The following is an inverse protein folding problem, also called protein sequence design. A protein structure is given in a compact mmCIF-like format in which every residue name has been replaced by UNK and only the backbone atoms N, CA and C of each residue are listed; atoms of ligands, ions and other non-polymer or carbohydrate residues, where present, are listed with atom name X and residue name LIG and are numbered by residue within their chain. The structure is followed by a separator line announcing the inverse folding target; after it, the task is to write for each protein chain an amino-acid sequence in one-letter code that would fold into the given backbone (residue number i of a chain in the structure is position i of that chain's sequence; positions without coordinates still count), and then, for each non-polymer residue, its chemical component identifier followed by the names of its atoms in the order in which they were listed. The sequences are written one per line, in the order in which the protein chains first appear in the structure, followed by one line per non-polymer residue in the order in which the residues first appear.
data_IF_184254342154
#
_entry.id   IF_184254342154
#
_cell.length_a   1.000
_cell.length_b   1.000
_cell.length_c   1.000
_cell.angle_alpha   90.00
_cell.angle_beta   90.00
_cell.angle_gamma   90.00
#
_symmetry.space_group_name_H-M   'P 1'
#
loop_
_entity.id
_entity.type
_entity.pdbx_description
1 polymer ?
#
# COMPACT_ATOMS: atom_id res chain seq x y z
N UNK A 1 1.96 41.51 8.89
CA UNK A 1 2.28 40.27 9.57
C UNK A 1 2.42 38.74 8.52
N UNK A 2 3.43 38.71 8.14
CA UNK A 2 3.50 37.19 7.47
C UNK A 2 2.61 36.56 7.27
N UNK A 3 1.71 36.19 8.41
CA UNK A 3 0.35 35.54 8.19
C UNK A 3 -1.01 35.82 8.04
N UNK A 4 -1.16 36.42 7.69
CA UNK A 4 -2.09 37.56 7.06
C UNK A 4 -1.87 37.29 5.18
N UNK A 5 -0.72 38.04 4.61
CA UNK A 5 -0.38 37.69 3.50
C UNK A 5 -0.57 35.97 3.31
N UNK A 6 0.07 35.24 3.47
CA UNK A 6 -0.43 33.43 3.54
C UNK A 6 -1.85 33.13 3.50
N UNK A 7 -2.57 33.50 4.32
CA UNK A 7 -3.98 33.93 4.35
C UNK A 7 -4.57 34.07 3.34
N UNK A 8 -4.37 35.34 3.20
CA UNK A 8 -4.71 36.04 1.54
C UNK A 8 -4.38 34.89 0.75
N UNK A 9 -3.51 34.75 0.16
CA UNK A 9 -3.00 33.42 -0.56
C UNK A 9 -3.54 32.23 -0.88
N UNK A 10 -3.78 31.81 0.29
CA UNK A 10 -4.55 30.14 0.22
C UNK A 10 -6.00 30.68 -0.11
N UNK A 11 -7.01 31.84 0.55
CA UNK A 11 -8.18 32.08 0.13
C UNK A 11 -8.12 32.61 -1.25
N UNK A 12 -7.11 32.91 -2.19
CA UNK A 12 -7.40 33.48 -3.75
C UNK A 12 -6.85 32.55 -4.45
N UNK A 13 -6.15 30.74 -3.91
CA UNK A 13 -6.30 30.01 -4.48
C UNK A 13 -7.55 29.37 -4.40
N UNK A 14 -7.86 29.03 -3.36
CA UNK A 14 -9.24 28.45 -3.17
C UNK A 14 -10.60 29.00 -3.89
N UNK A 15 -10.26 30.53 -4.27
CA UNK A 15 -11.29 30.75 -4.80
C UNK A 15 -11.35 30.69 -5.97
N UNK A 16 -9.48 30.72 -6.47
CA UNK A 16 -9.66 30.81 -8.13
C UNK A 16 -9.72 28.94 -8.44
N UNK A 17 -9.51 27.72 -7.38
CA UNK A 17 -9.67 27.09 -7.75
C UNK A 17 -11.14 26.33 -7.76
N UNK A 18 -12.34 27.11 -6.78
CA UNK A 18 -13.57 27.47 -6.99
C UNK A 18 -14.19 27.98 -8.25
N UNK A 19 -13.43 28.71 -9.06
CA UNK A 19 -13.86 29.59 -9.51
C UNK A 19 -13.26 28.28 -11.38
N UNK A 20 -12.14 27.91 -11.27
CA UNK A 20 -12.11 26.56 -12.46
C UNK A 20 -12.64 25.38 -12.19
N UNK A 21 -13.28 25.38 -11.26
CA UNK A 21 -14.08 24.23 -10.70
C UNK A 21 -15.08 24.42 -11.36
N UNK A 22 -16.21 25.46 -11.65
CA UNK A 22 -17.27 25.86 -12.01
C UNK A 22 -17.55 26.17 -13.52
N UNK A 23 -16.04 26.32 -14.48
CA UNK A 23 -16.04 26.46 -15.48
C UNK A 23 -16.18 25.11 -16.11
N UNK A 24 -15.57 23.90 -15.30
CA UNK A 24 -15.25 22.07 -15.58
C UNK A 24 -16.72 21.88 -15.23
N UNK A 25 -17.81 22.46 -14.40
CA UNK A 25 -18.94 21.39 -14.16
C UNK A 25 -20.09 21.96 -15.67
N UNK A 26 -19.62 22.77 -16.55
CA UNK A 26 -20.19 22.82 -18.07
C UNK A 26 -21.04 21.48 -18.12
N UNK A 27 -22.17 21.07 -18.80
CA UNK A 27 -23.29 20.34 -18.63
C UNK A 27 -22.76 20.12 -20.30
N UNK A 28 -21.97 19.07 -20.34
CA UNK A 28 -21.71 18.08 -21.58
C UNK A 28 -22.53 17.45 -22.23
N UNK A 29 -24.32 16.72 -21.84
CA UNK A 29 -25.02 16.12 -21.96
C UNK A 29 -25.91 16.06 -21.03
N UNK A 30 -27.58 15.76 -21.88
CA UNK A 30 -28.71 16.60 -21.13
C UNK A 30 -29.69 15.63 -21.36
N UNK A 31 -30.32 14.25 -20.44
CA UNK A 31 -31.20 13.33 -21.46
C UNK A 31 -32.23 13.06 -20.20
N UNK A 32 -33.19 12.38 -20.61
CA UNK A 32 -34.16 11.39 -19.66
C UNK A 32 -33.72 10.01 -19.67
N UNK A 33 -33.53 9.22 -18.38
CA UNK A 33 -33.29 8.19 -18.13
C UNK A 33 -33.96 7.91 -16.67
N UNK A 34 -34.44 6.58 -16.85
CA UNK A 34 -35.13 5.59 -15.79
C UNK A 34 -34.51 5.37 -15.11
N UNK A 35 -33.89 6.00 -13.60
CA UNK A 35 -32.90 5.72 -12.50
C UNK A 35 -34.24 4.99 -11.55
N UNK A 36 -33.73 3.62 -10.50
CA UNK A 36 -34.25 3.12 -9.20
C UNK A 36 -36.14 3.46 -10.02
N UNK A 37 -36.45 2.90 -11.04
CA UNK A 37 -37.86 2.73 -11.77
C UNK A 37 -38.71 4.06 -11.48
N UNK A 38 -37.84 5.05 -11.42
CA UNK A 38 -38.37 6.90 -11.88
C UNK A 38 -37.50 7.68 -12.99
N UNK A 39 -38.25 8.35 -13.77
CA UNK A 39 -38.13 9.19 -14.54
C UNK A 39 -37.41 10.01 -14.19
N UNK A 40 -35.86 10.41 -14.41
CA UNK A 40 -34.86 11.58 -14.08
C UNK A 40 -34.24 11.88 -15.34
N UNK A 41 -34.31 13.50 -14.64
CA UNK A 41 -33.42 14.87 -15.09
C UNK A 41 -31.88 14.16 -15.10
N UNK A 42 -31.34 13.58 -16.67
CA UNK A 42 -29.94 13.29 -16.04
C UNK A 42 -28.75 14.40 -16.70
N UNK A 43 -27.84 14.82 -16.02
CA UNK A 43 -26.35 15.65 -16.35
C UNK A 43 -25.44 14.85 -16.14
N UNK A 44 -24.59 15.14 -17.45
CA UNK A 44 -23.41 14.93 -17.42
C UNK A 44 -22.42 16.11 -17.77
N UNK A 45 -21.51 16.53 -16.61
CA UNK A 45 -20.26 16.62 -16.98
C UNK A 45 -19.13 16.61 -17.08
N UNK A 46 -17.56 17.24 -17.42
CA UNK A 46 -16.68 16.79 -16.80
C UNK A 46 -16.04 15.63 -15.92
N UNK A 47 -16.81 16.54 -14.92
CA UNK A 47 -16.95 16.26 -13.34
C UNK A 47 -17.81 15.11 -12.59
N UNK A 48 -18.95 15.50 -13.40
CA UNK A 48 -20.11 14.27 -12.53
C UNK A 48 -21.07 13.79 -13.11
N UNK A 49 -21.40 13.05 -12.86
CA UNK A 49 -22.39 12.79 -13.48
C UNK A 49 -24.26 13.22 -12.49
N UNK A 50 -24.68 13.99 -12.17
CA UNK A 50 -25.73 14.09 -11.43
C UNK A 50 -27.50 13.81 -12.32
N UNK A 51 -28.19 13.21 -11.48
CA UNK A 51 -29.75 13.40 -12.09
C UNK A 51 -30.33 13.68 -10.91
N UNK A 52 -31.80 13.51 -10.94
CA UNK A 52 -33.03 14.56 -10.75
C UNK A 52 -34.00 14.46 -11.00
N UNK A 53 -34.91 13.46 -9.72
CA UNK A 53 -36.54 13.39 -10.30
C UNK A 53 -37.03 14.26 -11.04
N UNK A 54 -37.95 13.83 -12.20
CA UNK A 54 -38.86 14.37 -13.08
C UNK A 54 -40.22 14.83 -12.38
N UNK A 55 -40.64 16.12 -11.49
CA UNK A 55 -42.20 15.95 -11.24
C UNK A 55 -43.32 16.95 -12.64
N UNK A 56 -43.60 16.02 -12.53
CA UNK A 56 -45.03 16.58 -13.73
C UNK A 56 -45.54 18.67 -12.98
N UNK A 57 -45.56 19.13 -14.01
CA UNK A 57 -45.57 20.29 -13.30
C UNK A 57 -47.94 20.06 -13.04
N UNK A 58 -48.15 20.64 -12.32
CA UNK A 58 -49.45 21.17 -11.78
C UNK A 58 -49.94 21.82 -12.91
N UNK A 59 -51.63 21.67 -13.25
CA UNK A 59 -52.10 22.32 -14.55
C UNK A 59 -52.64 23.70 -13.70
N UNK A 60 -52.69 23.54 -12.27
CA UNK A 60 -52.81 24.90 -11.63
C UNK A 60 -51.57 25.23 -11.18
N UNK A 61 -51.31 26.37 -12.39
CA UNK A 61 -49.83 27.60 -11.87
C UNK A 61 -50.03 27.92 -10.40
N UNK A 62 -49.78 27.00 -9.69
CA UNK A 62 -48.97 27.72 -8.18
C UNK A 62 -47.52 27.19 -8.03
N UNK A 63 -46.96 28.64 -7.84
CA UNK A 63 -45.29 28.91 -7.31
C UNK A 63 -45.24 27.76 -6.45
N UNK A 64 -44.40 26.10 -6.94
CA UNK A 64 -44.15 25.45 -5.71
C UNK A 64 -43.04 25.77 -5.09
N UNK A 65 -43.12 26.46 -4.35
CA UNK A 65 -41.63 27.10 -3.57
C UNK A 65 -41.68 25.83 -2.64
N UNK A 66 -40.11 25.36 -2.85
CA UNK A 66 -39.42 24.76 -1.91
C UNK A 66 -39.68 23.32 -1.53
N UNK A 67 -39.80 22.85 -2.86
CA UNK A 67 -39.27 21.23 -2.57
C UNK A 67 -37.99 21.14 -3.27
N UNK A 68 -37.50 20.74 -1.92
CA UNK A 68 -36.32 20.36 -1.91
C UNK A 68 -35.65 18.90 -3.01
N UNK A 69 -35.26 19.59 -4.81
CA UNK A 69 -35.27 18.72 -5.35
C UNK A 69 -34.01 17.81 -5.27
N UNK A 70 -34.13 16.67 -4.42
CA UNK A 70 -33.35 16.11 -4.11
C UNK A 70 -32.44 15.12 -4.98
N UNK A 71 -31.57 16.46 -5.69
CA UNK A 71 -30.56 15.98 -6.85
C UNK A 71 -29.27 14.92 -5.60
N UNK A 72 -29.08 13.66 -6.69
CA UNK A 72 -28.46 12.61 -6.23
C UNK A 72 -27.02 12.90 -7.45
N UNK A 73 -26.00 12.38 -7.22
CA UNK A 73 -24.82 12.78 -7.98
C UNK A 73 -23.75 11.47 -7.81
N UNK A 74 -22.89 11.62 -8.92
CA UNK A 74 -22.02 10.66 -8.50
C UNK A 74 -20.42 11.58 -8.99
N UNK A 75 -19.26 11.44 -8.54
CA UNK A 75 -18.25 11.98 -9.53
C UNK A 75 -17.41 11.04 -9.87
N UNK A 76 -17.35 11.49 -11.29
CA UNK A 76 -16.74 10.50 -12.35
C UNK A 76 -15.12 9.81 -11.92
N UNK A 77 -14.06 10.85 -11.27
CA UNK A 77 -13.02 10.14 -10.45
C UNK A 77 -13.47 9.03 -9.90
N UNK A 78 -14.58 8.37 -9.35
CA UNK A 78 -14.97 7.46 -8.29
C UNK A 78 -15.56 6.52 -9.28
N UNK A 79 -16.20 6.65 -10.37
CA UNK A 79 -16.74 5.54 -11.50
C UNK A 79 -15.42 5.20 -12.31
N UNK A 80 -15.66 3.58 -12.02
CA UNK A 80 -14.17 2.67 -12.49
C UNK A 80 -14.78 2.22 -14.35
N UNK A 81 -15.84 1.73 -14.16
CA UNK A 81 -16.27 1.10 -15.42
C UNK A 81 -17.97 1.24 -15.71
N UNK A 82 -17.94 1.51 -17.40
CA UNK A 82 -19.33 1.48 -17.88
C UNK A 82 -19.25 0.77 -18.71
N UNK A 83 -20.78 0.00 -18.76
CA UNK A 83 -20.98 -1.30 -19.96
C UNK A 83 -22.50 -0.69 -20.10
N UNK A 84 -22.81 -0.91 -21.13
CA UNK A 84 -24.46 -1.11 -22.00
C UNK A 84 -25.21 -2.92 -21.41
N UNK A 85 -26.06 -2.26 -20.67
CA UNK A 85 -27.02 -3.27 -20.28
C UNK A 85 -27.71 -3.56 -21.63
N UNK A 86 -27.64 -5.57 -21.53
CA UNK A 86 -28.62 -6.18 -22.57
C UNK A 86 -29.27 -7.26 -21.46
N UNK A 87 -30.82 -7.33 -22.42
CA UNK A 87 -31.18 -8.50 -22.18
C UNK A 87 -30.97 -9.52 -22.89
N UNK A 88 -30.50 -10.28 -22.67
CA UNK A 88 -30.24 -11.94 -23.90
C UNK A 88 -31.45 -12.86 -23.58
N UNK A 89 -31.78 -13.80 -23.90
CA UNK A 89 -32.68 -14.86 -24.38
C UNK A 89 -31.67 -15.87 -23.94
N UNK A 90 -32.24 -17.33 -23.50
CA UNK A 90 -31.37 -18.27 -22.91
C UNK A 90 -30.77 -18.72 -24.66
N UNK A 91 -29.16 -19.41 -24.36
CA UNK A 91 -28.59 -19.54 -25.53
C UNK A 91 -28.37 -18.67 -26.40
N UNK A 92 -28.16 -17.43 -26.18
CA UNK A 92 -27.83 -15.77 -27.25
C UNK A 92 -26.86 -15.24 -26.50
N UNK A 93 -25.29 -15.48 -27.51
CA UNK A 93 -24.19 -15.23 -26.98
C UNK A 93 -23.65 -13.65 -27.46
N UNK A 94 -24.34 -13.00 -28.37
CA UNK A 94 -24.37 -11.71 -28.53
C UNK A 94 -25.52 -11.08 -29.24
N UNK A 95 -25.66 -10.13 -29.00
CA UNK A 95 -26.66 -8.67 -29.06
C UNK A 95 -27.59 -9.29 -28.10
N UNK A 96 -28.95 -9.04 -28.40
CA UNK A 96 -30.09 -8.26 -26.97
C UNK A 96 -30.27 -6.95 -26.61
N UNK A 97 -31.77 -7.25 -26.66
CA UNK A 97 -32.00 -5.87 -26.46
C UNK A 97 -31.81 -5.15 -25.39
N UNK A 98 -31.55 -3.73 -25.77
CA UNK A 98 -30.74 -2.80 -24.90
C UNK A 98 -31.91 -2.36 -24.03
N UNK A 99 -31.21 -2.46 -22.57
CA UNK A 99 -31.93 -2.08 -21.74
C UNK A 99 -31.52 -0.61 -20.64
N UNK A 100 -30.40 -0.04 -21.29
CA UNK A 100 -29.29 1.28 -21.05
C UNK A 100 -28.35 1.63 -20.48
N UNK A 101 -27.76 1.93 -19.75
CA UNK A 101 -26.34 1.82 -19.12
C UNK A 101 -26.31 1.61 -17.73
N UNK A 102 -24.97 0.45 -17.46
CA UNK A 102 -24.78 0.71 -15.98
C UNK A 102 -23.37 1.33 -16.03
N UNK A 103 -23.07 1.82 -14.73
CA UNK A 103 -22.58 2.45 -14.38
C UNK A 103 -21.49 1.60 -12.74
N UNK A 104 -20.54 1.58 -12.94
CA UNK A 104 -20.23 0.76 -11.73
C UNK A 104 -19.02 2.33 -11.05
N UNK A 105 -19.44 1.80 -9.88
CA UNK A 105 -18.75 3.51 -8.83
C UNK A 105 -18.02 2.53 -7.79
N UNK A 106 -17.07 3.30 -7.53
CA UNK A 106 -16.44 2.91 -6.13
C UNK A 106 -17.07 3.95 -4.91
N UNK A 107 -17.43 3.04 -3.64
CA UNK A 107 -18.15 3.85 -2.72
C UNK A 107 -17.07 3.85 -1.70
N UNK A 108 -16.79 4.72 -0.72
CA UNK A 108 -16.16 4.80 0.09
C UNK A 108 -16.76 4.36 1.26
N UNK A 109 -16.72 3.47 2.25
CA UNK A 109 -17.31 2.84 3.18
C UNK A 109 -16.43 3.64 4.53
N UNK A 110 -15.51 3.16 4.79
CA UNK A 110 -14.68 3.51 5.99
C UNK A 110 -12.88 3.75 6.06
N UNK A 111 -12.55 4.93 6.08
CA UNK A 111 -11.11 5.24 6.39
C UNK A 111 -10.65 4.93 4.49
N UNK A 112 -10.05 3.76 4.09
CA UNK A 112 -8.83 3.53 2.98
C UNK A 112 -10.24 2.28 2.10
N UNK A 113 -11.09 1.93 3.04
CA UNK A 113 -11.86 0.69 2.68
C UNK A 113 -12.69 0.96 1.48
N UNK A 114 -12.60 0.85 -0.12
CA UNK A 114 -13.56 0.81 -1.23
C UNK A 114 -14.16 -0.40 -0.72
N UNK A 115 -16.14 -0.30 -1.89
CA UNK A 115 -16.78 -0.94 -2.19
C UNK A 115 -17.29 -0.60 -3.14
N UNK A 116 -17.39 -1.36 -4.38
CA UNK A 116 -18.08 -0.99 -5.57
C UNK A 116 -19.56 -1.18 -5.31
N UNK A 117 -20.31 -0.37 -5.85
CA UNK A 117 -21.60 -0.33 -6.02
C UNK A 117 -22.04 -0.09 -7.68
N UNK A 118 -23.22 -0.18 -8.34
CA UNK A 118 -24.02 0.12 -9.57
C UNK A 118 -25.01 1.12 -9.55
N UNK A 119 -24.98 2.16 -10.58
CA UNK A 119 -26.23 3.04 -10.80
C UNK A 119 -26.13 2.80 -12.52
N UNK A 120 -27.86 2.12 -12.99
CA UNK A 120 -28.38 2.12 -14.05
C UNK A 120 -29.14 3.43 -14.13
N UNK A 121 -28.62 3.90 -15.71
CA UNK A 121 -29.46 4.37 -16.72
C UNK A 121 -30.15 4.04 -17.61
N UNK A 122 -31.37 3.05 -17.36
CA UNK A 122 -32.57 2.84 -18.07
C UNK A 122 -32.79 3.78 -19.10
N UNK A 123 -32.97 3.44 -20.24
CA UNK A 123 -32.99 3.76 -21.69
C UNK A 123 -33.37 3.03 -22.77
N UNK A 124 -34.02 2.19 -23.93
CA UNK A 124 -34.26 1.95 -24.61
C UNK A 124 -33.71 2.23 -26.42
N UNK A 125 -33.66 3.43 -26.27
CA UNK A 125 -32.87 4.22 -27.58
C UNK A 125 -31.56 3.81 -27.55
N UNK A 126 -31.45 2.70 -28.72
CA UNK A 126 -29.73 2.72 -28.63
C UNK A 126 -28.91 3.77 -29.25
N UNK A 127 -29.78 4.83 -30.13
CA UNK A 127 -28.59 5.73 -30.43
C UNK A 127 -28.26 6.56 -28.97
N UNK A 128 -29.39 7.26 -28.41
CA UNK A 128 -29.31 7.79 -27.25
C UNK A 128 -28.37 7.39 -26.27
N UNK A 129 -28.15 6.04 -25.99
CA UNK A 129 -27.50 5.25 -24.85
C UNK A 129 -26.24 4.95 -25.16
N UNK A 130 -26.15 4.94 -26.89
CA UNK A 130 -24.37 4.83 -26.92
C UNK A 130 -23.60 6.22 -27.14
N UNK A 131 -24.87 7.24 -27.72
CA UNK A 131 -24.03 9.15 -27.65
C UNK A 131 -23.31 9.15 -26.06
N UNK A 132 -24.48 8.56 -24.94
CA UNK A 132 -24.26 9.01 -23.60
C UNK A 132 -23.10 7.72 -23.30
N UNK A 133 -22.73 6.47 -23.41
CA UNK A 133 -21.71 5.25 -23.28
C UNK A 133 -20.55 6.12 -23.43
N UNK A 134 -20.44 6.50 -25.10
CA UNK A 134 -19.48 7.16 -25.42
C UNK A 134 -18.70 8.13 -25.01
N UNK A 135 -19.34 8.87 -24.48
CA UNK A 135 -19.08 10.66 -23.89
C UNK A 135 -18.76 9.75 -22.21
N UNK A 136 -19.41 9.20 -21.69
CA UNK A 136 -18.76 8.64 -20.14
C UNK A 136 -17.79 7.92 -20.28
N UNK A 137 -17.50 7.31 -21.29
CA UNK A 137 -15.66 6.27 -22.03
C UNK A 137 -14.75 7.73 -22.06
N UNK A 138 -15.39 8.26 -22.57
CA UNK A 138 -13.73 9.31 -22.95
C UNK A 138 -13.81 9.99 -21.81
N UNK A 139 -14.81 10.30 -20.90
CA UNK A 139 -14.15 10.90 -19.62
C UNK A 139 -13.38 10.42 -18.80
N UNK A 140 -13.75 9.05 -18.83
CA UNK A 140 -12.80 7.77 -18.10
C UNK A 140 -11.69 7.44 -18.34
N UNK A 141 -11.12 7.46 -19.84
CA UNK A 141 -10.26 7.31 -20.69
C UNK A 141 -9.19 8.11 -20.25
N UNK A 142 -10.03 9.57 -19.90
CA UNK A 142 -9.18 10.96 -19.27
C UNK A 142 -8.23 11.10 -18.07
N UNK A 143 -8.19 10.03 -17.16
CA UNK A 143 -7.95 10.40 -16.17
C UNK A 143 -6.48 9.03 -16.41
N UNK A 144 -5.17 9.80 -16.36
CA UNK A 144 -4.15 9.76 -16.69
C UNK A 144 -3.12 8.63 -15.58
N UNK A 145 -3.58 8.28 -14.27
CA UNK A 145 -3.09 7.34 -13.54
C UNK A 145 -3.98 5.96 -13.43
N UNK A 146 -4.98 5.72 -14.43
CA UNK A 146 -5.78 4.71 -14.49
C UNK A 146 -5.19 3.70 -15.13
N UNK A 147 -4.98 2.59 -14.63
CA UNK A 147 -3.93 1.92 -15.65
C UNK A 147 -5.13 1.22 -16.72
N UNK A 148 -4.17 1.11 -17.71
CA UNK A 148 -4.98 0.28 -19.10
C UNK A 148 -4.38 -1.28 -19.33
N UNK A 149 -3.18 -1.64 -19.05
CA UNK A 149 -2.95 -2.95 -19.02
C UNK A 149 -1.64 -2.80 -17.50
N UNK A 150 -1.77 -4.04 -16.97
CA UNK A 150 -0.94 -4.14 -15.66
C UNK A 150 -0.44 -5.67 -16.13
N UNK A 151 0.83 -5.75 -15.66
CA UNK A 151 1.61 -7.26 -15.50
C UNK A 151 1.43 -7.58 -14.40
N UNK A 152 1.32 -8.43 -13.90
CA UNK A 152 1.00 -8.90 -12.78
C UNK A 152 1.34 -9.99 -12.50
N UNK A 153 2.13 -10.19 -11.35
CA UNK A 153 3.10 -10.93 -10.38
C UNK A 153 2.15 -11.76 -9.30
N UNK A 154 1.83 -13.25 -9.85
CA UNK A 154 1.31 -14.08 -8.79
C UNK A 154 2.15 -14.90 -8.38
N UNK A 155 2.50 -14.99 -7.19
CA UNK A 155 3.50 -16.59 -6.18
C UNK A 155 2.29 -17.57 -5.85
N UNK A 156 2.57 -18.41 -6.80
CA UNK A 156 1.38 -19.62 -6.32
C UNK A 156 1.21 -20.63 -5.06
N UNK A 157 2.59 -20.08 -4.29
CA UNK A 157 3.20 -20.53 -3.38
C UNK A 157 2.56 -19.80 -2.23
N UNK A 158 2.23 -18.53 -2.20
CA UNK A 158 1.53 -17.54 -0.91
C UNK A 158 0.39 -17.81 -0.72
N UNK A 159 -0.43 -17.66 0.92
CA UNK A 159 -0.97 -17.31 1.39
C UNK A 159 -1.80 -19.00 0.94
N UNK A 160 -1.19 -19.93 1.64
CA UNK A 160 -1.18 -21.36 1.91
C UNK A 160 -1.40 -22.28 0.25
N UNK A 161 -0.75 -21.64 -0.62
CA UNK A 161 -0.76 -21.77 -1.74
C UNK A 161 -2.52 -21.51 -2.36
N UNK A 162 -3.18 -20.36 -1.99
CA UNK A 162 -4.71 -19.70 -2.46
C UNK A 162 -4.32 -18.94 -3.06
N UNK A 163 -3.11 -18.03 -3.08
CA UNK A 163 -2.98 -16.97 -3.90
C UNK A 163 -3.43 -16.66 -5.08
N UNK A 164 -3.19 -17.44 -6.14
CA UNK A 164 -3.44 -18.21 -7.64
C UNK A 164 -5.35 -17.90 -7.92
N UNK A 165 -5.62 -18.48 -6.72
CA UNK A 165 -7.44 -18.99 -6.60
C UNK A 165 -7.81 -17.51 -6.41
N UNK A 166 -7.34 -16.58 -5.73
CA UNK A 166 -8.07 -15.25 -4.87
C UNK A 166 -7.54 -14.38 -5.68
N UNK A 167 -7.00 -14.12 -6.93
CA UNK A 167 -6.27 -13.61 -7.97
C UNK A 167 -7.56 -14.05 -8.89
N UNK A 168 -7.79 -14.77 -9.17
CA UNK A 168 -9.16 -15.34 -10.36
C UNK A 168 -10.41 -14.66 -9.72
N UNK A 169 -10.34 -15.17 -8.73
CA UNK A 169 -11.60 -14.94 -7.93
C UNK A 169 -12.39 -13.18 -7.40
N UNK A 170 -10.93 -13.04 -7.04
CA UNK A 170 -11.48 -11.51 -6.31
C UNK A 170 -11.24 -10.25 -7.21
N UNK A 171 -9.97 -10.67 -7.77
CA UNK A 171 -9.38 -8.97 -8.62
C UNK A 171 -9.22 -9.39 -10.41
N UNK A 172 -9.42 -10.30 -10.65
CA UNK A 172 -8.91 -10.70 -12.36
C UNK A 172 -10.64 -10.51 -12.81
N UNK A 173 -11.32 -10.46 -11.63
CA UNK A 173 -13.23 -9.81 -12.54
C UNK A 173 -13.26 -8.41 -12.54
N UNK A 174 -12.48 -7.85 -11.84
CA UNK A 174 -12.92 -6.05 -11.57
C UNK A 174 -11.48 -5.45 -13.03
N UNK A 175 -10.56 -6.09 -12.89
CA UNK A 175 -9.70 -5.69 -13.89
C UNK A 175 -10.63 -6.04 -15.25
N UNK A 176 -11.42 -6.88 -15.73
CA UNK A 176 -11.95 -7.55 -16.88
C UNK A 176 -12.83 -6.27 -16.57
N UNK A 177 -13.70 -6.06 -15.60
CA UNK A 177 -14.83 -5.21 -15.48
C UNK A 177 -14.41 -3.74 -16.13
N UNK A 178 -13.51 -3.24 -15.63
CA UNK A 178 -12.82 -1.82 -15.84
C UNK A 178 -12.35 -1.93 -17.22
N UNK A 179 -11.93 -2.92 -17.89
CA UNK A 179 -11.41 -2.92 -19.39
C UNK A 179 -9.36 -2.68 -19.16
N UNK A 180 -9.53 -3.35 -18.06
CA UNK A 180 -7.80 -3.38 -17.67
C UNK A 180 -7.49 -5.21 -18.51
N UNK A 181 -6.36 -4.47 -19.47
CA UNK A 181 -5.52 -6.15 -19.86
C UNK A 181 -4.92 -6.40 -18.84
N UNK A 182 -4.66 -7.57 -17.87
CA UNK A 182 -3.80 -8.20 -17.03
C UNK A 182 -3.01 -9.39 -18.38
N UNK A 183 -1.37 -8.83 -17.90
CA UNK A 183 -0.70 -10.19 -18.11
C UNK A 183 -0.21 -10.78 -17.09
N UNK A 184 -0.77 -11.98 -16.90
CA UNK A 184 0.05 -13.02 -15.77
C UNK A 184 0.90 -13.67 -15.55
N UNK A 185 2.07 -13.25 -14.75
CA UNK A 185 3.29 -14.29 -15.08
C UNK A 185 3.70 -14.28 -13.67
N UNK A 186 4.05 -15.78 -13.63
CA UNK A 186 4.41 -16.28 -12.07
C UNK A 186 5.63 -15.61 -11.40
N UNK A 187 5.37 -15.29 -9.95
CA UNK A 187 6.34 -14.83 -8.63
C UNK A 187 6.82 -13.71 -9.01
N UNK A 188 6.82 -12.48 -7.83
CA UNK A 188 7.31 -12.51 -6.33
C UNK A 188 6.37 -11.58 -5.34
N UNK A 189 7.05 -11.56 -4.31
CA UNK A 189 5.76 -11.49 -2.99
C UNK A 189 6.37 -9.93 -2.20
N UNK A 190 5.44 -9.39 -1.30
CA UNK A 190 5.26 -8.93 -0.14
C UNK A 190 4.75 -7.57 0.10
N UNK A 191 4.73 -6.62 -1.48
CA UNK A 191 4.46 -4.87 -1.13
C UNK A 191 2.49 -5.04 -0.43
N UNK A 192 2.22 -5.58 -0.92
CA UNK A 192 0.48 -5.63 -0.33
C UNK A 192 0.08 -4.80 0.89
N UNK A 193 0.75 -5.84 1.82
CA UNK A 193 -0.13 -5.51 3.08
C UNK A 193 0.36 -4.20 3.46
N UNK A 194 1.34 -3.53 3.52
CA UNK A 194 2.23 -2.17 4.09
C UNK A 194 1.45 -0.86 3.40
N UNK A 195 0.88 -1.03 2.47
CA UNK A 195 0.45 0.43 1.55
C UNK A 195 -1.07 0.78 1.47
N UNK A 196 -1.89 -0.20 1.96
CA UNK A 196 -3.16 -0.03 2.28
C UNK A 196 -3.74 -0.10 3.49
N UNK A 197 -2.93 -0.20 4.76
CA UNK A 197 -3.50 -0.93 5.81
C UNK A 197 -4.67 -1.91 6.01
N UNK A 198 -5.00 -2.64 4.84
CA UNK A 198 -5.96 -3.06 4.49
C UNK A 198 -6.11 -4.55 4.06
N UNK A 199 -6.59 -5.57 5.15
CA UNK A 199 -6.70 -7.15 4.21
C UNK A 199 -7.44 -7.41 3.45
N UNK A 200 -8.30 -6.73 2.87
CA UNK A 200 -9.18 -7.20 1.86
C UNK A 200 -8.69 -6.58 0.07
N UNK A 201 -8.89 -7.84 -0.73
CA UNK A 201 -8.26 -7.70 -2.53
C UNK A 201 -8.78 -7.31 -2.84
N UNK A 202 -10.03 -7.14 -2.96
CA UNK A 202 -11.12 -5.96 -3.86
C UNK A 202 -10.99 -4.83 -3.81
N UNK A 203 -10.54 -3.99 -2.14
CA UNK A 203 -10.33 -3.01 -1.76
C UNK A 203 -8.84 -2.60 -2.72
N UNK A 204 -7.92 -3.45 -2.60
CA UNK A 204 -6.94 -3.16 -2.95
C UNK A 204 -6.87 -3.12 -5.04
N UNK A 205 -7.47 -3.67 -5.55
CA UNK A 205 -7.84 -4.10 -7.12
C UNK A 205 -8.23 -2.68 -7.10
N UNK A 206 -9.43 -2.08 -6.50
CA UNK A 206 -10.14 -0.94 -6.57
C UNK A 206 -9.61 -0.20 -6.31
N UNK A 207 -7.90 0.19 -5.61
CA UNK A 207 -7.24 1.12 -5.86
C UNK A 207 -6.38 1.40 -6.81
N UNK A 208 -6.28 0.41 -7.43
CA UNK A 208 -5.15 0.06 -8.73
C UNK A 208 -6.26 0.68 -9.84
N UNK A 209 -7.48 0.06 -10.01
CA UNK A 209 -7.73 0.63 -10.91
C UNK A 209 -8.16 1.80 -11.00
N UNK A 210 -8.30 2.97 -9.73
CA UNK A 210 -8.39 4.36 -9.36
C UNK A 210 -7.31 4.92 -10.19
N UNK A 211 -6.36 4.47 -10.10
CA UNK A 211 -4.73 5.04 -10.03
C UNK A 211 -4.48 5.65 -8.92
N UNK A 212 -4.99 5.21 -7.66
CA UNK A 212 -4.64 6.03 -6.54
C UNK A 212 -2.63 5.51 -6.38
N UNK A 213 -1.96 6.83 -6.19
CA UNK A 213 -0.47 6.88 -6.36
C UNK A 213 0.03 6.78 -4.72
N UNK A 214 0.66 6.37 -4.10
CA UNK A 214 1.44 7.05 -2.77
C UNK A 214 2.16 6.84 -2.79
N UNK A 215 3.33 7.83 -2.20
CA UNK A 215 4.79 8.14 -2.36
C UNK A 215 4.80 7.51 -0.90
N UNK A 216 6.27 6.68 -1.07
CA UNK A 216 7.03 5.77 0.39
C UNK A 216 8.14 5.45 0.16
N UNK A 217 8.70 5.87 1.29
CA UNK A 217 9.95 5.58 1.57
C UNK A 217 10.68 4.48 1.32
N UNK A 218 11.81 3.95 0.65
CA UNK A 218 12.49 2.74 0.59
C UNK A 218 13.92 2.37 1.01
N UNK A 219 14.49 1.54 1.72
CA UNK A 219 15.77 1.84 2.01
C UNK A 219 16.88 0.72 1.33
N UNK A 220 17.76 1.50 0.73
CA UNK A 220 19.11 0.92 0.11
C UNK A 220 20.17 0.21 1.59
N UNK A 221 19.92 -0.92 0.96
CA UNK A 221 21.05 -1.82 1.89
C UNK A 221 22.23 -1.88 1.19
N UNK A 222 23.30 -1.50 1.73
CA UNK A 222 24.72 -1.85 0.83
C UNK A 222 25.82 -2.73 1.61
N UNK A 223 26.72 -3.29 1.22
CA UNK A 223 27.28 -4.10 1.83
C UNK A 223 28.71 -3.62 1.06
N UNK A 224 30.36 -3.83 1.64
CA UNK A 224 31.08 -3.61 0.02
C UNK A 224 31.38 -4.53 -1.18
N UNK A 225 31.11 -6.21 -0.69
CA UNK A 225 31.45 -7.13 -1.35
C UNK A 225 29.84 -7.73 -1.94
N UNK A 226 29.06 -7.40 -1.73
CA UNK A 226 27.60 -7.71 -2.38
C UNK A 226 26.44 -6.37 -2.58
N UNK A 227 26.28 -6.75 -4.04
CA UNK A 227 24.93 -6.29 -4.82
C UNK A 227 23.85 -5.41 -3.95
N UNK A 228 23.81 -4.13 -4.35
CA UNK A 228 23.09 -3.06 -3.88
C UNK A 228 21.80 -3.65 -3.81
N UNK A 229 20.98 -4.03 -2.39
CA UNK A 229 19.64 -4.23 -2.74
C UNK A 229 18.91 -2.97 -2.09
N UNK A 230 17.16 -3.35 -2.45
CA UNK A 230 15.64 -2.32 -2.24
C UNK A 230 15.01 -3.05 -0.98
N UNK A 231 14.62 -2.46 -0.32
CA UNK A 231 13.57 -2.91 0.52
C UNK A 231 12.93 -2.02 1.25
N UNK A 232 12.17 -1.95 2.42
CA UNK A 232 11.49 -1.26 3.41
C UNK A 232 12.03 -1.47 4.58
N UNK A 233 12.07 -2.88 4.97
CA UNK A 233 12.05 -3.43 6.55
C UNK A 233 13.27 -4.10 6.69
N UNK A 234 14.17 -4.08 7.47
CA UNK A 234 14.99 -5.11 8.03
C UNK A 234 15.08 -5.28 9.43
N UNK A 235 15.31 -6.46 9.56
CA UNK A 235 15.80 -6.82 11.17
C UNK A 235 17.12 -7.53 11.00
N UNK A 236 18.01 -7.09 12.00
CA UNK A 236 19.25 -7.90 12.48
C UNK A 236 19.26 -8.27 13.86
N UNK A 237 19.65 -9.86 14.38
CA UNK A 237 19.19 -10.31 15.61
C UNK A 237 18.15 -11.37 15.50
N UNK A 238 16.98 -11.42 16.69
CA UNK A 238 16.25 -11.94 16.80
C UNK A 238 14.98 -12.15 15.70
N UNK A 239 14.89 -11.81 15.04
CA UNK A 239 13.60 -11.52 14.05
C UNK A 239 14.55 -11.96 12.86
N UNK A 240 16.04 -11.86 12.67
CA UNK A 240 16.28 -12.50 11.69
C UNK A 240 16.47 -14.18 11.90
N UNK A 241 17.34 -14.16 12.63
CA UNK A 241 17.74 -15.63 12.85
C UNK A 241 16.36 -16.57 13.40
N UNK A 242 14.69 -16.16 13.79
CA UNK A 242 13.79 -16.17 14.00
C UNK A 242 13.20 -16.48 12.54
N UNK A 243 13.37 -15.95 11.73
CA UNK A 243 12.89 -16.29 9.87
C UNK A 243 13.79 -17.40 9.79
N UNK A 244 15.16 -17.46 9.88
CA UNK A 244 15.74 -18.38 9.21
C UNK A 244 15.84 -19.81 10.18
N UNK A 245 15.46 -19.99 11.03
CA UNK A 245 14.69 -20.99 11.87
C UNK A 245 13.31 -21.58 11.04
N UNK A 246 12.50 -20.58 10.82
CA UNK A 246 11.49 -20.93 10.66
C UNK A 246 11.66 -20.82 8.81
N UNK A 247 12.31 -20.69 7.90
CA UNK A 247 12.81 -21.35 6.72
C UNK A 247 13.51 -22.49 6.54
N UNK A 248 14.26 -23.10 7.84
CA UNK A 248 14.85 -24.22 7.69
C UNK A 248 13.78 -25.20 7.63
N UNK A 249 12.67 -24.59 8.19
CA UNK A 249 11.33 -25.93 8.65
C UNK A 249 10.49 -25.60 7.73
N UNK A 250 10.69 -25.66 6.29
CA UNK A 250 9.16 -25.32 5.42
C UNK A 250 8.22 -26.77 5.57
N UNK A 251 8.78 -27.79 6.46
CA UNK A 251 7.95 -28.99 6.10
C UNK A 251 7.15 -28.64 7.44
N UNK A 252 7.10 -27.57 8.43
CA UNK A 252 6.34 -27.56 9.37
C UNK A 252 4.56 -26.53 8.83
N UNK A 253 3.33 -26.88 8.89
CA UNK A 253 2.50 -25.86 8.52
C UNK A 253 2.74 -24.46 8.87
N UNK A 254 2.58 -23.62 8.00
CA UNK A 254 3.00 -22.14 8.34
C UNK A 254 2.57 -21.39 9.56
N UNK A 255 1.60 -22.02 10.42
CA UNK A 255 1.09 -20.80 11.69
C UNK A 255 2.31 -21.89 13.34
N UNK A 256 1.89 -23.19 12.71
CA UNK A 256 2.99 -23.62 13.43
C UNK A 256 4.35 -23.66 13.67
N UNK A 257 4.72 -23.25 12.37
CA UNK A 257 6.18 -23.42 12.04
C UNK A 257 6.79 -21.86 12.45
N UNK A 258 6.31 -20.56 12.36
CA UNK A 258 6.10 -19.38 13.15
C UNK A 258 6.25 -19.63 14.98
N UNK A 259 5.16 -20.41 15.21
CA UNK A 259 5.34 -20.42 16.79
C UNK A 259 6.38 -21.64 17.05
N UNK A 260 6.62 -22.52 16.77
CA UNK A 260 8.02 -23.01 16.78
C UNK A 260 9.11 -22.52 16.78
N UNK A 261 9.55 -21.61 15.30
CA UNK A 261 10.56 -20.92 15.48
C UNK A 261 10.84 -19.59 16.64
N UNK A 262 9.75 -18.88 17.06
CA UNK A 262 9.91 -18.05 18.00
C UNK A 262 10.29 -18.93 19.29
N UNK A 263 9.44 -19.85 19.42
CA UNK A 263 9.60 -20.66 20.86
C UNK A 263 11.10 -20.61 20.96
N UNK A 264 11.54 -21.67 19.82
CA UNK A 264 12.90 -22.28 19.69
C UNK A 264 14.04 -21.11 20.11
N UNK A 265 13.80 -19.41 19.21
CA UNK A 265 14.74 -18.82 19.30
C UNK A 265 14.64 -18.29 20.62
N UNK A 266 13.66 -18.04 21.66
CA UNK A 266 13.29 -17.50 22.87
C UNK A 266 13.86 -18.50 23.93
N UNK A 267 14.26 -19.53 23.27
CA UNK A 267 14.74 -20.82 24.58
C UNK A 267 16.11 -20.21 24.38
N UNK A 268 16.98 -20.02 22.52
CA UNK A 268 18.22 -19.95 22.76
C UNK A 268 18.47 -18.63 22.61
N UNK A 269 18.00 -17.33 23.32
CA UNK A 269 18.02 -16.23 23.04
C UNK A 269 19.70 -15.80 23.43
N UNK A 270 19.82 -15.03 22.37
CA UNK A 270 21.61 -14.56 22.84
C UNK A 270 21.35 -13.17 22.22
N UNK A 271 21.86 -11.64 22.83
CA UNK A 271 22.25 -11.04 21.69
C UNK A 271 23.40 -11.18 21.00
N UNK A 272 23.52 -10.19 19.77
CA UNK A 272 24.77 -9.96 18.84
C UNK A 272 25.18 -9.00 19.47
N UNK A 273 26.52 -8.72 19.26
CA UNK A 273 27.38 -7.58 19.63
C UNK A 273 28.06 -7.05 18.15
N UNK A 274 27.26 -6.00 18.37
CA UNK A 274 27.23 -4.53 17.17
C UNK A 274 27.73 -3.47 17.62
N UNK A 275 28.32 -2.42 16.61
CA UNK A 275 28.47 -1.21 16.45
C UNK A 275 27.14 -0.56 15.64
N UNK A 276 26.76 0.40 15.88
CA UNK A 276 25.69 1.18 14.96
C UNK A 276 25.93 2.35 14.83
N UNK A 277 26.26 3.07 13.64
CA UNK A 277 25.88 4.70 13.59
C UNK A 277 25.32 5.04 12.77
N UNK A 278 24.67 6.08 13.24
CA UNK A 278 23.57 6.72 12.34
C UNK A 278 23.37 7.83 12.42
N UNK A 279 22.73 8.64 11.46
CA UNK A 279 22.62 10.14 10.86
C UNK A 279 21.11 10.78 11.51
N UNK A 280 20.42 11.51 12.69
CA UNK A 280 19.13 11.88 12.90
C UNK A 280 18.54 12.36 11.70
N UNK A 281 17.32 12.41 11.81
CA UNK A 281 16.66 13.83 10.64
C UNK A 281 17.26 14.82 11.15
N UNK A 282 17.13 15.66 10.37
CA UNK A 282 17.79 16.68 10.19
C UNK A 282 16.93 18.02 11.28
N UNK A 283 15.57 17.58 11.36
CA UNK A 283 14.28 18.78 11.56
C UNK A 283 14.18 18.54 12.80
N UNK A 284 14.74 17.50 13.44
CA UNK A 284 14.74 17.64 15.37
C UNK A 284 15.67 18.22 16.15
N UNK A 285 17.16 17.97 15.48
CA UNK A 285 18.05 19.05 16.08
C UNK A 285 18.62 20.11 15.21
N UNK A 286 18.68 20.99 15.91
CA UNK A 286 19.79 21.88 15.59
C UNK A 286 21.24 22.12 15.77
N UNK A 287 22.07 21.81 15.19
CA UNK A 287 23.26 22.52 15.27
C UNK A 287 24.21 20.79 15.30
N UNK A 288 23.88 19.57 15.10
CA UNK A 288 25.07 18.36 15.64
C UNK A 288 25.44 17.72 13.69
N UNK A 289 26.21 18.07 13.49
CA UNK A 289 26.52 16.88 11.44
C UNK A 289 27.01 15.68 12.73
N UNK A 290 27.15 15.31 13.94
CA UNK A 290 28.17 14.47 14.15
C UNK A 290 27.00 12.93 13.93
N UNK A 291 27.84 11.88 13.39
CA UNK A 291 26.96 10.62 13.68
C UNK A 291 26.65 9.93 14.92
N UNK A 292 25.77 10.48 15.50
CA UNK A 292 25.69 9.07 16.65
C UNK A 292 26.05 7.58 16.61
N UNK A 293 26.86 7.29 17.74
CA UNK A 293 26.98 5.84 17.78
C UNK A 293 26.33 5.12 18.97
N UNK A 294 26.13 4.16 18.75
CA UNK A 294 25.61 3.40 19.90
C UNK A 294 26.59 2.01 19.68
N UNK A 295 26.93 1.10 21.00
CA UNK A 295 27.50 0.28 21.16
C UNK A 295 27.06 -0.45 22.16
N UNK A 296 27.15 -2.13 21.80
CA UNK A 296 26.84 -2.90 22.73
C UNK A 296 26.40 -4.56 22.21
N UNK A 297 25.08 -5.20 23.40
CA UNK A 297 24.70 -6.06 22.73
C UNK A 297 23.12 -6.20 23.02
N UNK A 298 22.91 -6.71 21.45
CA UNK A 298 21.44 -6.02 21.11
C UNK A 298 20.75 -7.72 20.70
N UNK A 299 19.46 -7.69 21.22
CA UNK A 299 18.58 -8.95 21.01
C UNK A 299 18.18 -8.68 19.87
N UNK A 300 17.99 -7.45 19.13
CA UNK A 300 17.12 -7.32 17.63
C UNK A 300 17.34 -5.72 17.40
N UNK A 301 18.28 -5.41 16.09
CA UNK A 301 17.87 -4.24 15.50
C UNK A 301 16.97 -4.13 14.64
N UNK A 302 15.88 -3.26 14.50
CA UNK A 302 14.92 -3.13 13.07
C UNK A 302 15.41 -1.45 13.11
N UNK A 303 15.02 -1.68 11.47
CA UNK A 303 14.93 -0.62 10.52
C UNK A 303 14.43 -0.71 9.71
N UNK A 304 13.20 0.39 9.74
CA UNK A 304 12.28 0.46 9.16
C UNK A 304 11.63 1.20 8.43
N UNK A 305 11.41 1.43 7.45
CA UNK A 305 11.10 3.09 6.12
C UNK A 305 9.65 3.16 6.41
N UNK A 306 8.80 2.11 6.79
CA UNK A 306 7.59 2.13 6.61
C UNK A 306 6.77 1.36 7.44
N UNK A 307 5.64 1.09 8.52
CA UNK A 307 4.94 1.03 9.70
C UNK A 307 4.76 -0.38 9.83
N UNK A 308 5.38 -1.12 9.02
CA UNK A 308 5.30 -3.13 8.92
C UNK A 308 4.25 -3.41 9.59
N UNK A 309 2.63 -3.49 9.07
CA UNK A 309 1.47 -4.09 9.38
C UNK A 309 1.59 -5.86 9.09
N UNK A 310 1.44 -6.37 9.92
CA UNK A 310 0.72 -7.63 9.93
C UNK A 310 0.11 -8.39 11.31
N UNK A 311 -0.23 -9.73 11.00
CA UNK A 311 -1.14 -10.14 11.76
C UNK A 311 -0.69 -10.18 12.97
N UNK A 312 0.78 -10.06 13.50
CA UNK A 312 0.82 -10.25 14.75
C UNK A 312 1.48 -8.75 15.61
N UNK A 313 1.28 -7.49 14.33
CA UNK A 313 1.78 -6.57 14.68
C UNK A 313 0.77 -5.73 14.27
N UNK A 314 -0.80 -5.53 14.55
CA UNK A 314 -2.03 -4.94 13.75
C UNK A 314 -2.07 -2.99 13.95
N UNK A 315 -1.08 -2.47 14.67
CA UNK A 315 0.04 -1.08 14.40
C UNK A 315 0.92 -1.36 13.63
N UNK A 316 1.46 -2.00 13.59
CA UNK A 316 2.97 -1.97 12.17
C UNK A 316 3.73 -2.28 13.77
N UNK A 317 4.79 -2.81 13.26
CA UNK A 317 6.49 -2.87 13.97
C UNK A 317 7.07 -1.57 14.03
N UNK A 318 6.67 -0.35 13.02
CA UNK A 318 7.08 0.83 13.24
C UNK A 318 6.25 1.40 13.40
N UNK A 319 5.06 1.93 14.42
CA UNK A 319 4.10 2.38 14.05
C UNK A 319 3.92 3.81 13.95
N UNK A 320 4.96 4.59 14.36
CA UNK A 320 5.33 5.94 13.85
C UNK A 320 5.70 6.56 13.05
N UNK A 321 6.22 5.33 12.46
CA UNK A 321 7.35 5.58 11.09
C UNK A 321 6.33 6.30 9.57
N UNK A 322 6.38 7.48 9.29
CA UNK A 322 5.40 7.74 7.85
C UNK A 322 5.84 7.08 7.03
N UNK A 323 4.94 7.09 5.71
CA UNK A 323 5.22 6.56 4.56
C UNK A 323 6.49 7.54 3.75
N UNK A 324 6.96 8.71 3.94
CA UNK A 324 6.93 9.22 2.23
C UNK A 324 8.17 11.24 3.61
N UNK A 325 8.50 10.78 4.45
CA UNK A 325 9.17 11.75 4.82
C UNK A 325 10.71 11.74 4.95
N UNK A 326 10.69 10.84 4.62
CA UNK A 326 12.44 10.83 4.11
C UNK A 326 13.30 9.70 5.25
N UNK A 327 12.62 9.51 5.97
CA UNK A 327 13.03 8.83 7.14
C UNK A 327 12.77 7.36 7.12
N UNK A 328 13.48 7.19 8.22
CA UNK A 328 13.50 5.71 9.07
C UNK A 328 13.66 5.34 10.52
N UNK A 329 12.50 4.33 10.82
CA UNK A 329 12.82 4.29 11.96
C UNK A 329 13.43 3.10 12.73
N UNK A 330 15.06 3.05 13.77
CA UNK A 330 16.18 2.72 14.07
C UNK A 330 15.44 2.41 15.48
N UNK A 331 14.88 0.67 15.83
CA UNK A 331 14.60 0.37 16.80
C UNK A 331 15.46 -0.64 17.17
N UNK A 332 16.23 -0.04 18.43
CA UNK A 332 16.92 -1.48 18.99
C UNK A 332 16.82 -1.96 19.94
N UNK A 333 16.85 -3.16 20.65
CA UNK A 333 16.42 -4.01 21.75
C UNK A 333 17.89 -4.38 22.36
N UNK A 334 18.42 -3.40 23.48
CA UNK A 334 19.30 -3.97 24.13
C UNK A 334 19.19 -5.44 25.01
N UNK A 335 20.49 -5.82 25.14
CA UNK A 335 20.29 -7.16 26.02
C UNK A 335 19.40 -7.00 27.43
N UNK A 336 18.57 -8.00 27.70
CA UNK A 336 17.80 -8.27 28.42
C UNK A 336 17.14 -9.39 29.17
N UNK A 337 16.52 -9.96 30.19
CA UNK A 337 16.19 -11.21 30.24
C UNK A 337 15.15 -11.71 29.58
N UNK A 338 15.42 -12.83 29.21
CA UNK A 338 13.84 -13.26 28.50
C UNK A 338 12.48 -12.97 28.86
N UNK A 339 12.63 -12.96 30.04
CA UNK A 339 11.11 -12.47 30.67
C UNK A 339 9.99 -11.46 30.22
N UNK A 340 11.63 -10.28 30.47
CA UNK A 340 11.38 -8.82 29.75
C UNK A 340 11.44 -9.10 28.90
N UNK A 341 11.92 -9.61 27.38
CA UNK A 341 11.56 -10.07 25.89
C UNK A 341 10.16 -10.84 25.67
N UNK A 342 9.94 -11.70 25.82
CA UNK A 342 8.78 -11.94 25.94
C UNK A 342 7.69 -11.08 25.99
N UNK A 343 7.65 -10.06 27.14
CA UNK A 343 7.08 -8.75 27.55
C UNK A 343 6.89 -8.12 26.67
N UNK A 344 7.74 -7.22 26.21
CA UNK A 344 8.21 -6.83 25.06
C UNK A 344 7.34 -7.19 23.75
N UNK A 345 7.62 -8.50 23.43
CA UNK A 345 7.19 -9.22 22.21
C UNK A 345 5.38 -9.23 22.27
N UNK A 346 4.61 -9.30 23.74
CA UNK A 346 3.67 -9.33 23.66
C UNK A 346 3.12 -8.07 23.78
N UNK A 347 3.58 -6.74 23.59
CA UNK A 347 3.03 -5.68 23.60
C UNK A 347 3.09 -5.46 21.93
N UNK A 348 3.31 -6.35 21.23
CA UNK A 348 2.66 -5.64 19.60
C UNK A 348 1.45 -6.00 18.96
N UNK A 349 1.07 -6.93 20.04
CA UNK A 349 -0.25 -7.18 19.79
C UNK A 349 -1.59 -6.85 20.42
N UNK A 350 -0.92 -5.40 21.37
CA UNK A 350 -1.71 -5.07 22.39
C UNK A 350 -1.70 -3.57 21.96
N UNK A 351 -2.58 -2.28 22.78
CA UNK A 351 -3.09 -1.15 22.76
C UNK A 351 -1.48 -0.23 23.10
N UNK A 352 -1.07 -1.05 24.27
CA UNK A 352 0.07 -0.68 25.15
C UNK A 352 1.33 0.08 24.14
N UNK A 353 1.78 0.72 24.34
CA UNK A 353 3.02 1.38 23.47
C UNK A 353 4.19 0.37 23.95
N UNK A 354 4.49 -0.45 23.06
CA UNK A 354 5.64 -1.35 22.55
C UNK A 354 7.24 -1.25 23.03
N UNK A 355 7.52 0.37 22.82
CA UNK A 355 8.76 1.18 23.19
C UNK A 355 8.85 1.42 24.73
N UNK A 356 7.96 1.62 25.23
CA UNK A 356 8.18 1.85 26.87
C UNK A 356 8.81 0.92 27.38
N UNK A 357 10.37 0.80 27.42
CA UNK A 357 11.02 -0.02 28.16
C UNK A 357 12.20 0.02 28.29
N UNK A 358 13.03 0.14 29.60
CA UNK A 358 14.43 1.05 29.94
C UNK A 358 15.25 0.26 29.19
N UNK A 359 15.44 -1.08 27.53
CA UNK A 359 16.26 -1.68 26.88
C UNK A 359 15.39 -1.24 25.51
N UNK A 360 14.94 -0.62 25.56
CA UNK A 360 14.14 -0.39 23.61
C UNK A 360 14.54 1.24 23.79
N UNK A 361 15.45 1.42 22.52
CA UNK A 361 15.92 2.83 22.31
C UNK A 361 15.59 3.05 20.92
N UNK A 362 14.88 4.12 20.21
CA UNK A 362 13.95 4.19 19.81
C UNK A 362 14.81 5.68 18.75
N UNK A 363 14.67 5.88 17.16
CA UNK A 363 15.64 6.82 16.77
C UNK A 363 14.84 7.26 15.54
N UNK A 364 14.75 8.33 14.63
CA UNK A 364 14.17 8.63 13.59
C UNK A 364 15.31 9.25 12.77
N UNK A 365 15.63 8.44 11.43
CA UNK A 365 17.44 8.54 11.17
C UNK A 365 16.88 8.52 9.67
N UNK A 366 17.93 9.58 8.81
CA UNK A 366 18.08 9.23 7.38
C UNK A 366 18.91 8.26 7.24
N UNK A 367 20.10 7.73 7.69
CA UNK A 367 21.21 7.05 7.50
C UNK A 367 21.39 6.21 8.95
N UNK A 368 21.56 4.49 8.60
CA UNK A 368 22.40 3.71 9.71
C UNK A 368 23.05 2.97 8.92
N UNK A 369 24.72 2.72 9.92
CA UNK A 369 25.18 1.33 9.76
C UNK A 369 25.27 0.82 10.70
N UNK A 370 25.23 -0.74 10.67
CA UNK A 370 25.17 -1.87 11.17
C UNK A 370 27.07 -2.60 10.97
N UNK A 371 27.67 -2.26 11.80
CA UNK A 371 29.22 -3.19 11.89
C UNK A 371 28.94 -4.55 13.22
N UNK A 372 28.61 -5.72 12.61
CA UNK A 372 28.87 -6.63 13.66
C UNK A 372 30.38 -6.65 13.91
N UNK A 373 30.38 -7.03 15.62
CA UNK A 373 31.96 -6.98 16.25
C UNK A 373 32.66 -8.23 15.90
N UNK A 374 32.49 -9.45 15.68
CA UNK A 374 33.00 -10.44 16.06
C UNK A 374 34.52 -10.74 14.95
N UNK A 375 35.82 -10.39 15.28
CA UNK A 375 36.82 -11.57 14.93
C UNK A 375 37.84 -9.96 14.85
N UNK A 376 38.07 -8.85 15.46
CA UNK A 376 39.99 -8.54 15.64
C UNK A 376 40.70 -9.22 16.74
N UNK A 377 40.27 -10.09 16.96
CA UNK A 377 41.49 -10.83 17.49
C UNK A 377 42.18 -11.80 16.44
N UNK A 378 43.69 -10.82 16.16
CA UNK A 378 44.77 -11.44 15.70
C UNK A 378 44.75 -12.83 15.09
N UNK A 379 45.03 -13.40 14.09
CA UNK A 379 45.27 -14.66 14.05
C UNK A 379 46.88 -14.60 13.78
N UNK A 380 47.60 -14.90 14.61
CA UNK A 380 49.06 -15.57 14.51
C UNK A 380 49.17 -16.20 13.64
N UNK A 381 49.80 -15.70 12.16
CA UNK A 381 50.03 -16.93 11.16
C UNK A 381 50.39 -18.11 11.01
N UNK A 382 50.43 -18.82 12.16
CA UNK A 382 51.12 -20.53 12.72
C UNK A 382 49.64 -21.18 13.52
N UNK A 383 48.67 -21.68 12.72
CA UNK A 383 47.75 -22.91 13.06
C UNK A 383 47.23 -23.01 12.07
N UNK A 384 47.01 -22.97 10.96
CA UNK A 384 46.24 -23.58 9.63
C UNK A 384 46.12 -25.19 10.46
N UNK A 385 45.54 -25.89 10.78
CA UNK A 385 44.90 -27.24 10.80
C UNK A 385 44.22 -27.20 12.33
N UNK A 386 42.93 -27.21 12.24
CA UNK A 386 41.77 -28.20 13.41
C UNK A 386 40.37 -27.62 12.99
N UNK A 387 39.69 -28.45 12.19
CA UNK A 387 38.63 -28.74 12.73
C UNK A 387 36.97 -27.97 12.04
N UNK A 388 36.97 -27.56 10.78
CA UNK A 388 35.50 -27.39 11.01
C UNK A 388 34.46 -26.39 11.43
N UNK A 389 35.08 -24.99 11.28
CA UNK A 389 34.24 -23.90 11.75
C UNK A 389 33.48 -23.12 11.06
N UNK A 390 32.13 -23.44 11.63
CA UNK A 390 30.76 -22.69 10.98
C UNK A 390 31.37 -21.13 10.60
N UNK A 391 30.92 -20.89 9.55
CA UNK A 391 31.43 -19.69 8.64
C UNK A 391 30.16 -18.62 9.61
N UNK A 392 30.96 -17.54 10.76
CA UNK A 392 30.06 -16.80 11.41
C UNK A 392 29.00 -15.97 10.42
N UNK A 393 28.34 -16.12 9.77
CA UNK A 393 27.49 -15.87 8.50
C UNK A 393 26.50 -14.96 9.53
N UNK A 394 26.10 -14.00 9.81
CA UNK A 394 24.90 -13.24 10.35
C UNK A 394 23.50 -12.71 9.17
N UNK A 395 22.38 -13.82 9.75
CA UNK A 395 21.57 -13.61 8.92
C UNK A 395 20.70 -12.04 9.15
N UNK A 396 20.25 -11.53 8.30
CA UNK A 396 19.59 -10.27 7.73
C UNK A 396 18.29 -10.80 7.29
N UNK A 397 17.57 -10.52 7.63
CA UNK A 397 16.16 -9.91 7.54
C UNK A 397 15.59 -8.74 6.43
N UNK A 398 15.14 -8.80 4.98
CA UNK A 398 15.12 -7.40 4.32
C UNK A 398 13.84 -8.67 3.72
N UNK A 399 12.53 -7.79 4.10
CA UNK A 399 11.28 -8.04 4.18
C UNK A 399 10.88 -8.71 4.25
N UNK A 400 11.50 -9.59 4.34
CA UNK A 400 11.42 -11.12 5.07
C UNK A 400 11.91 -11.84 4.07
N UNK A 401 12.80 -11.77 2.99
CA UNK A 401 14.13 -12.94 2.52
C UNK A 401 15.26 -12.72 3.41
N UNK A 402 15.62 -13.67 3.62
CA UNK A 402 17.12 -14.06 4.20
C UNK A 402 18.16 -13.52 3.19
N UNK A 403 19.41 -12.98 4.13
CA UNK A 403 20.40 -12.61 3.47
C UNK A 403 21.45 -12.72 4.29
N UNK A 404 22.81 -13.28 4.02
CA UNK A 404 24.00 -13.24 4.88
C UNK A 404 25.16 -12.42 4.36
N UNK A 405 25.24 -11.39 5.79
CA UNK A 405 26.21 -10.40 5.84
C UNK A 405 27.08 -10.72 6.99
N UNK A 406 28.71 -10.68 6.44
CA UNK A 406 29.33 -10.66 7.74
C UNK A 406 30.07 -9.43 7.93
N UNK A 407 30.17 -8.70 7.19
CA UNK A 407 30.52 -7.46 7.39
C UNK A 407 29.55 -6.36 7.39
N UNK A 408 30.44 -4.45 7.94
CA UNK A 408 29.14 -3.59 7.58
C UNK A 408 28.36 -3.88 6.98
N UNK A 409 27.09 -3.29 7.31
CA UNK A 409 25.73 -2.74 6.38
C UNK A 409 25.31 -1.64 6.57
N UNK A 410 25.50 -0.74 5.10
CA UNK A 410 25.06 0.92 5.39
C UNK A 410 23.26 0.33 4.42
N UNK A 411 22.44 1.69 5.32
CA UNK A 411 21.49 1.48 5.24
C UNK A 411 21.02 2.62 4.85
N UNK A 412 20.58 3.36 3.62
CA UNK A 412 20.20 4.72 3.32
C UNK A 412 18.59 5.08 3.40
N UNK A 413 18.03 6.14 3.41
CA UNK A 413 16.43 6.33 3.25
C UNK A 413 16.47 6.80 1.65
N UNK A 414 15.98 6.17 1.07
CA UNK A 414 14.92 6.94 -0.51
C UNK A 414 13.74 7.15 -0.94
N UNK A 415 13.53 8.25 -1.34
CA UNK A 415 11.76 8.35 -1.45
C UNK A 415 11.93 7.88 -2.94
N UNK A 416 10.65 7.10 -2.95
CA UNK A 416 10.09 6.50 -4.23
C UNK A 416 8.95 6.64 -4.56
N UNK A 417 7.84 6.74 -5.48
CA UNK A 417 6.65 6.75 -6.02
C UNK A 417 6.00 5.37 -6.49
N UNK A 418 5.09 4.74 -5.22
CA UNK A 418 4.61 3.58 -5.28
C UNK A 418 2.90 3.86 -5.79
N UNK A 419 2.51 3.30 -7.03
CA UNK A 419 1.29 3.20 -6.95
C UNK A 419 0.84 2.00 -6.06
N UNK A 420 -0.10 1.52 -5.87
CA UNK A 420 -0.83 0.50 -5.40
C UNK A 420 -0.74 -0.33 -6.65
N UNK A 421 0.27 -0.63 -6.73
CA UNK A 421 0.96 -1.71 -7.43
C UNK A 421 1.50 -0.79 -9.45
N UNK A 422 2.99 -0.62 -9.19
CA UNK A 422 3.79 -1.14 -10.23
C UNK A 422 5.11 -1.36 -9.61
N UNK A 423 5.67 -2.94 -10.34
CA UNK A 423 7.03 -2.96 -10.58
C UNK A 423 7.87 -1.86 -11.41
N UNK A 424 9.28 -1.39 -11.12
CA UNK A 424 9.87 -0.83 -12.04
C UNK A 424 9.75 -1.27 -12.93
N UNK A 425 9.69 -0.07 -13.67
CA UNK A 425 10.50 -0.12 -15.35
C UNK A 425 11.75 -0.66 -15.60
N UNK A 426 12.46 -1.81 -15.49
CA UNK A 426 13.71 -1.71 -16.16
C UNK A 426 13.60 -1.76 -17.36
N UNK A 427 13.69 -0.44 -17.96
CA UNK A 427 15.17 -0.82 -19.70
C UNK A 427 15.83 -1.57 -19.65
N UNK A 428 15.54 -2.43 -20.26
CA UNK A 428 16.80 -2.99 -20.50
C UNK A 428 18.03 -1.93 -21.58
N UNK A 429 18.85 -1.30 -20.27
CA UNK A 429 19.98 -0.94 -21.27
C UNK A 429 21.17 -1.98 -21.40
N UNK A 430 20.88 -2.11 -23.11
CA UNK A 430 21.96 -2.98 -23.84
C UNK A 430 22.74 -4.35 -23.40
#
# INVERSE_FOLDING_TARGET
SRRRRRREAARNEAAAAAAAGDVEDQPLLRGIFEVKKKSCDVVLSAQRLRWSRITPESPLGGSSIGLHRKEESVEMKDVFSIKLKRRRFAGQEKGGILLGITIFVCLNKEGNKLKDATIHLGNISEDHCYVWYRSLKTILMGFPNRPKSLKVFVNPTSHKKEATQIYYEQAAPLFKLADITTDVTGSTNILAHTLNGIQHTQTATLHIILGHLKSVDMCTFSSPFKPLRFGFSSMFGFGSRTLALAEKHRWIPPNQRKNFAVIKTLANLRPEDCEISFLPLKHLQQDSQENDRIQGHFLNVSIMAIPCLCSVAPRGLAPNTRLDDGSIALITVRNTSRQEFIRHLKRYASLKNQFSFPFIDTYIVEEVKVCPRIGMKHIPADNLNCTGSEENTYPWNIDGDLVEWATEVHIRCQAAEFGCCKGCNCEKQS
#
